data_IF_391894517883
#
_entry.id   IF_391894517883
#
_cell.length_a   1.000
_cell.length_b   1.000
_cell.length_c   1.000
_cell.angle_alpha   90.00
_cell.angle_beta   90.00
_cell.angle_gamma   90.00
#
_symmetry.space_group_name_H-M   'P 1'
#
loop_
_entity.id
_entity.type
_entity.pdbx_description
1 polymer ?
#
# COMPACT_ATOMS: atom_id res chain seq x y z
N UNK A 1 -17.50 -17.66 -9.23
CA UNK A 1 -16.29 -17.17 -9.67
C UNK A 1 -14.66 -18.38 -9.39
N UNK A 2 -14.53 -18.66 -10.51
CA UNK A 2 -12.91 -19.73 -10.18
C UNK A 2 -12.09 -19.20 -9.13
N UNK A 3 -11.83 -20.47 -8.27
CA UNK A 3 -10.83 -20.18 -7.06
C UNK A 3 -9.64 -19.49 -7.55
N UNK A 4 -9.30 -19.74 -8.56
CA UNK A 4 -8.24 -18.60 -9.20
C UNK A 4 -8.19 -17.29 -9.23
N UNK A 5 -9.82 -16.69 -9.79
CA UNK A 5 -10.23 -15.48 -9.71
C UNK A 5 -10.00 -14.62 -8.04
N UNK A 6 -10.66 -15.60 -6.91
CA UNK A 6 -10.62 -15.04 -5.78
C UNK A 6 -8.97 -15.14 -5.08
N UNK A 7 -8.07 -15.95 -5.80
CA UNK A 7 -6.83 -16.13 -5.06
C UNK A 7 -5.92 -14.71 -5.37
N UNK A 8 -6.45 -13.68 -6.84
CA UNK A 8 -6.02 -12.97 -7.45
C UNK A 8 -6.30 -11.57 -6.72
N UNK A 9 -7.32 -11.69 -6.41
CA UNK A 9 -7.80 -10.38 -4.99
C UNK A 9 -7.64 -10.51 -3.67
N UNK A 10 -6.85 -11.52 -3.31
CA UNK A 10 -6.13 -11.45 -2.43
C UNK A 10 -4.78 -10.89 -2.36
N UNK A 11 -4.45 -10.20 -1.35
CA UNK A 11 -3.16 -9.62 -1.73
C UNK A 11 -1.92 -11.74 -0.98
N UNK A 12 -1.01 -11.36 -1.64
CA UNK A 12 -0.40 -12.16 -1.72
C UNK A 12 1.39 -11.13 -0.60
N UNK A 13 1.58 -12.13 0.51
CA UNK A 13 2.59 -11.45 1.78
C UNK A 13 3.43 -12.38 1.62
N UNK A 14 4.91 -12.14 1.26
CA UNK A 14 5.96 -13.16 1.26
C UNK A 14 7.19 -12.60 1.93
N UNK A 15 7.05 -12.76 2.75
CA UNK A 15 8.90 -12.53 3.16
C UNK A 15 9.79 -13.37 2.76
N UNK A 16 10.78 -12.32 2.52
CA UNK A 16 12.11 -13.27 1.74
C UNK A 16 12.68 -14.18 3.01
N UNK A 17 13.53 -15.27 2.34
CA UNK A 17 13.93 -15.99 3.53
C UNK A 17 15.88 -15.56 3.97
N UNK A 18 16.13 -15.14 3.01
CA UNK A 18 17.16 -14.47 3.37
C UNK A 18 17.73 -13.03 3.53
N UNK A 19 16.67 -12.10 3.06
CA UNK A 19 16.89 -10.99 3.41
C UNK A 19 16.05 -10.00 3.99
N UNK A 20 15.97 -8.96 4.64
CA UNK A 20 14.82 -8.49 5.27
C UNK A 20 13.63 -7.83 4.85
N UNK A 21 13.10 -8.32 3.68
CA UNK A 21 11.89 -7.63 2.82
C UNK A 21 10.89 -8.06 3.04
N UNK A 22 9.60 -7.71 2.54
CA UNK A 22 8.39 -8.33 2.47
C UNK A 22 8.13 -8.30 0.70
N UNK A 23 7.53 -9.13 0.30
CA UNK A 23 7.19 -8.40 -1.22
C UNK A 23 5.35 -8.89 -0.92
N UNK A 24 4.74 -7.65 -1.11
CA UNK A 24 3.04 -7.84 -1.56
C UNK A 24 2.77 -7.61 -2.96
N UNK A 25 2.06 -8.47 -3.54
CA UNK A 25 1.20 -8.38 -4.99
C UNK A 25 -0.30 -8.37 -5.11
N UNK A 26 -0.97 -7.64 -5.68
CA UNK A 26 -2.45 -7.69 -5.68
C UNK A 26 -2.83 -7.41 -7.17
N UNK A 27 -3.65 -7.98 -7.65
CA UNK A 27 -4.31 -7.65 -8.94
C UNK A 27 -5.42 -6.99 -8.69
N UNK A 28 -5.53 -5.51 -9.45
CA UNK A 28 -7.14 -4.80 -9.51
C UNK A 28 -7.96 -4.93 -11.12
N UNK A 29 -9.26 -4.76 -10.66
CA UNK A 29 -10.15 -4.74 -11.65
C UNK A 29 -10.06 -3.32 -12.21
N UNK A 30 -8.86 -2.48 -12.72
CA UNK A 30 -8.80 -1.26 -13.34
C UNK A 30 -7.71 -1.16 -13.63
N UNK A 31 -7.19 0.14 -14.29
CA UNK A 31 -5.92 0.30 -14.74
C UNK A 31 -5.10 0.68 -14.05
N UNK A 32 -3.36 0.80 -14.25
CA UNK A 32 -2.62 0.99 -13.27
C UNK A 32 -2.75 2.59 -12.64
N UNK A 33 -3.03 3.68 -13.79
CA UNK A 33 -3.40 4.79 -13.64
C UNK A 33 -4.33 4.92 -12.60
N UNK A 34 -5.26 4.42 -12.88
CA UNK A 34 -6.37 4.68 -11.72
C UNK A 34 -5.92 3.91 -9.86
N UNK A 35 -5.38 3.10 -9.99
CA UNK A 35 -4.77 2.80 -8.98
C UNK A 35 -3.60 3.43 -8.40
N UNK A 36 -2.86 3.80 -9.10
CA UNK A 36 -1.57 4.71 -8.95
C UNK A 36 -2.20 6.08 -8.27
N UNK A 37 -3.44 6.57 -8.53
CA UNK A 37 -3.68 7.89 -8.00
C UNK A 37 -4.22 7.33 -6.95
N UNK A 38 -5.15 6.36 -6.67
CA UNK A 38 -5.89 5.62 -5.75
C UNK A 38 -4.93 5.82 -4.45
N UNK A 39 -3.26 5.96 -4.60
CA UNK A 39 -2.37 5.65 -4.10
C UNK A 39 -1.26 7.27 -3.45
N UNK A 40 -1.73 8.18 -4.25
CA UNK A 40 -1.07 9.42 -4.45
C UNK A 40 -2.15 10.63 -4.31
N UNK A 41 -3.29 10.20 -4.36
CA UNK A 41 -4.05 11.21 -3.73
C UNK A 41 -4.60 10.76 -2.44
N UNK A 42 -4.64 12.14 -1.74
CA UNK A 42 -4.47 11.62 -0.23
C UNK A 42 -6.27 11.94 0.07
N UNK A 43 -6.96 12.26 -0.95
CA UNK A 43 -8.52 12.07 -0.53
C UNK A 43 -8.93 10.69 -0.95
N UNK A 44 -8.43 10.51 -2.28
CA UNK A 44 -8.84 8.74 -1.91
C UNK A 44 -8.05 7.85 -1.21
N UNK A 45 -6.85 8.11 -1.10
CA UNK A 45 -5.79 7.34 -0.15
C UNK A 45 -6.72 7.50 1.46
N UNK A 46 -7.81 8.39 1.64
CA UNK A 46 -7.81 8.27 3.28
C UNK A 46 -9.25 7.39 2.98
N UNK A 47 -9.82 6.97 1.64
CA UNK A 47 -11.34 6.27 1.95
C UNK A 47 -10.66 4.93 1.85
N UNK A 48 -9.58 4.47 1.55
CA UNK A 48 -9.63 3.28 1.76
C UNK A 48 -8.09 2.29 2.49
N UNK A 49 -7.05 3.11 2.75
CA UNK A 49 -6.61 2.67 3.83
C UNK A 49 -6.28 2.18 5.00
N UNK A 50 -6.41 1.15 5.85
CA UNK A 50 -6.33 0.69 7.06
C UNK A 50 -7.42 -0.19 7.45
N UNK A 51 -7.65 -0.35 8.16
CA UNK A 51 -8.58 -1.53 8.64
C UNK A 51 -10.01 -0.79 9.33
N UNK A 52 -11.15 -1.69 8.61
CA UNK A 52 -12.52 -1.18 8.39
C UNK A 52 -13.03 -0.28 9.95
N UNK A 53 -12.71 -0.45 10.91
CA UNK A 53 -12.78 0.03 12.38
C UNK A 53 -12.54 1.61 12.73
N UNK A 54 -11.81 2.21 11.96
CA UNK A 54 -10.88 3.72 12.13
C UNK A 54 -11.44 3.94 10.81
N UNK A 55 -11.91 5.71 11.19
CA UNK A 55 -11.74 6.22 9.82
C UNK A 55 -10.00 6.99 10.02
N UNK A 56 -9.64 7.38 8.47
CA UNK A 56 -7.92 8.08 8.37
C UNK A 56 -8.65 9.25 8.41
N UNK A 57 -7.31 10.11 9.27
CA UNK A 57 -7.25 11.52 8.88
C UNK A 57 -5.90 11.53 8.12
N UNK A 58 -5.70 12.45 7.11
CA UNK A 58 -4.23 12.95 6.40
C UNK A 58 -3.94 14.37 7.36
N UNK A 59 -3.01 14.15 7.66
CA UNK A 59 -2.66 15.63 8.74
C UNK A 59 -1.59 16.44 7.45
N UNK A 60 -0.86 15.47 6.97
CA UNK A 60 0.07 16.29 6.05
C UNK A 60 0.36 15.36 4.55
N UNK A 61 0.41 15.84 3.76
CA UNK A 61 0.50 14.78 2.17
C UNK A 61 0.87 15.82 1.10
N UNK A 62 2.55 15.75 0.98
CA UNK A 62 3.15 16.38 -0.07
C UNK A 62 3.66 15.33 -1.45
N UNK A 63 2.55 14.78 -1.63
CA UNK A 63 2.46 13.79 -3.05
C UNK A 63 3.23 13.71 -4.22
N UNK A 64 4.58 14.54 -4.36
CA UNK A 64 5.97 14.55 -5.01
C UNK A 64 6.73 14.34 -4.50
N UNK A 65 8.04 14.03 -5.27
CA UNK A 65 9.11 13.34 -5.00
C UNK A 65 9.75 14.26 -4.03
N UNK A 66 10.02 14.32 -3.00
CA UNK A 66 10.62 14.75 -1.87
C UNK A 66 9.69 15.33 -1.00
N UNK A 67 8.31 15.08 -1.35
CA UNK A 67 7.72 15.68 -0.36
C UNK A 67 7.26 14.42 0.89
N UNK A 68 6.96 14.93 2.06
CA UNK A 68 6.23 13.97 3.33
C UNK A 68 4.90 14.08 3.13
N UNK A 69 4.72 12.94 4.45
CA UNK A 69 3.44 12.46 4.68
C UNK A 69 2.95 12.35 5.83
N UNK A 70 1.75 12.43 6.91
CA UNK A 70 1.40 11.99 7.98
C UNK A 70 -0.24 11.58 7.78
N UNK A 71 -0.34 10.20 8.08
CA UNK A 71 -2.02 10.33 8.40
C UNK A 71 -2.19 9.54 10.19
N UNK A 72 -3.52 9.53 10.02
CA UNK A 72 -3.68 8.95 11.46
C UNK A 72 -5.22 8.00 11.34
N UNK A 73 -5.01 7.25 11.93
CA UNK A 73 -6.24 5.83 12.31
C UNK A 73 -6.75 5.71 13.53
N UNK A 74 -7.56 5.99 14.30
CA UNK A 74 -7.58 6.02 15.69
C UNK A 74 -6.75 6.54 16.32
N UNK A 75 -6.03 6.11 17.18
CA UNK A 75 -5.08 6.12 17.97
C UNK A 75 -3.68 6.57 17.46
N UNK A 76 -3.17 5.84 16.46
CA UNK A 76 -2.47 5.50 15.89
C UNK A 76 -1.91 6.54 14.63
N UNK A 77 -0.69 6.88 14.63
CA UNK A 77 -0.61 7.49 13.42
C UNK A 77 0.94 7.25 12.71
N UNK A 78 0.89 7.83 11.77
CA UNK A 78 2.05 6.91 10.95
C UNK A 78 2.79 8.23 9.72
N UNK A 79 3.95 7.89 9.47
CA UNK A 79 4.69 9.03 8.67
C UNK A 79 6.11 8.66 7.75
N UNK A 80 5.98 9.59 6.71
CA UNK A 80 7.11 9.02 6.29
C UNK A 80 7.28 10.24 4.92
N UNK A 81 8.51 9.65 4.19
CA UNK A 81 8.24 10.49 2.93
C UNK A 81 8.59 10.01 1.90
N UNK A 82 8.05 10.49 0.55
CA UNK A 82 8.25 10.26 -0.57
C UNK A 82 9.61 10.65 -1.38
N UNK A 83 10.40 9.51 -1.47
CA UNK A 83 11.48 9.36 -2.11
C UNK A 83 11.56 9.77 -3.79
N UNK A 84 10.72 9.17 -4.36
CA UNK A 84 10.62 8.99 -5.58
C UNK A 84 8.82 8.90 -6.28
N UNK A 85 8.40 9.75 -6.85
CA UNK A 85 6.66 9.97 -7.63
C UNK A 85 6.92 9.93 -8.92
N UNK A 86 6.87 9.05 -9.73
CA UNK A 86 6.72 8.66 -11.29
C UNK A 86 5.75 8.68 -11.42
N UNK A 87 4.69 9.23 -12.01
CA UNK A 87 3.50 8.94 -12.27
C UNK A 87 3.26 8.10 -13.94
N UNK A 88 4.46 8.67 -14.52
CA UNK A 88 4.45 7.83 -15.94
C UNK A 88 4.90 6.57 -15.89
N UNK A 89 5.49 6.47 -14.70
CA UNK A 89 6.14 4.68 -14.62
C UNK A 89 4.95 4.08 -13.46
N UNK A 90 3.80 4.50 -12.69
CA UNK A 90 3.21 4.58 -11.78
C UNK A 90 3.54 3.35 -10.68
N UNK A 91 4.93 4.41 -10.49
CA UNK A 91 6.12 3.88 -9.55
C UNK A 91 5.67 5.02 -8.17
N UNK A 92 6.09 4.79 -6.96
CA UNK A 92 6.08 5.12 -5.44
C UNK A 92 7.45 4.51 -4.93
N UNK A 93 8.27 5.89 -4.58
CA UNK A 93 9.31 5.06 -3.59
C UNK A 93 8.85 5.81 -2.13
N UNK A 94 8.85 5.21 -0.92
CA UNK A 94 8.63 5.88 -0.11
C UNK A 94 9.14 5.21 1.09
N UNK A 95 9.32 6.26 2.52
CA UNK A 95 9.32 5.53 4.07
C UNK A 95 8.41 5.16 4.44
N UNK A 96 7.78 4.38 5.45
CA UNK A 96 6.58 4.40 6.29
C UNK A 96 6.81 4.09 7.95
N UNK A 97 6.41 4.29 8.33
CA UNK A 97 7.14 4.71 10.24
C UNK A 97 5.80 4.59 10.78
N UNK A 98 5.55 3.74 11.64
CA UNK A 98 4.80 4.58 12.90
C UNK A 98 4.78 4.48 14.05
N UNK A 99 4.39 5.95 15.08
CA UNK A 99 5.15 7.20 15.37
C UNK A 99 4.91 6.48 17.06
N UNK A 100 4.48 4.95 17.03
CA UNK A 100 5.19 4.57 18.31
C UNK A 100 5.87 3.62 18.23
N UNK A 101 7.21 3.59 17.14
CA UNK A 101 8.16 3.14 17.05
C UNK A 101 8.81 3.61 15.75
N UNK A 102 9.13 5.05 15.85
CA UNK A 102 9.98 6.21 15.01
C UNK A 102 10.77 5.48 14.27
N UNK A 103 11.83 4.68 15.17
CA UNK A 103 13.45 4.42 14.25
C UNK A 103 13.01 3.18 13.35
N UNK A 104 12.01 2.86 13.97
CA UNK A 104 11.75 1.67 12.72
C UNK A 104 11.11 1.80 11.53
N UNK A 105 12.00 1.94 10.41
CA UNK A 105 11.65 2.44 9.06
C UNK A 105 11.05 1.41 7.91
N UNK A 106 10.34 1.13 7.25
CA UNK A 106 10.39 0.35 6.15
C UNK A 106 10.46 1.28 4.99
N UNK A 107 11.31 0.86 3.64
CA UNK A 107 11.49 1.23 2.76
C UNK A 107 10.67 0.54 1.73
N UNK A 108 9.74 1.14 1.45
CA UNK A 108 8.43 0.73 0.17
C UNK A 108 8.64 1.18 -1.08
N UNK A 109 8.72 0.18 -2.05
CA UNK A 109 8.63 0.52 -3.09
C UNK A 109 7.64 0.10 -4.20
N UNK A 110 6.60 0.54 -4.60
CA UNK A 110 5.60 0.60 -5.17
C UNK A 110 5.44 0.54 -6.69
N UNK A 111 4.97 -0.39 -7.68
CA UNK A 111 5.21 -0.60 -8.97
C UNK A 111 3.89 -0.60 -9.37
N UNK A 112 2.68 -0.15 -10.36
CA UNK A 112 1.71 -0.95 -10.61
C UNK A 112 1.73 -1.11 -12.08
N UNK A 113 1.59 -2.01 -12.52
CA UNK A 113 1.35 -2.70 -14.04
C UNK A 113 0.19 -2.71 -14.92
N UNK A 114 -0.06 -2.06 -15.52
CA UNK A 114 -1.26 -2.79 -16.82
C UNK A 114 -0.88 -4.27 -16.99
N UNK A 115 -2.22 -4.90 -16.87
CA UNK A 115 -2.69 -6.35 -17.49
C UNK A 115 -3.70 -6.25 -18.55
N UNK A 116 -4.17 -6.67 -19.24
CA UNK A 116 -4.89 -7.24 -20.53
C UNK A 116 -6.26 -6.92 -19.52
N UNK A 117 -7.04 -6.06 -20.39
CA UNK A 117 -8.78 -5.87 -19.74
C UNK A 117 -9.18 -5.07 -19.17
N UNK A 118 -7.88 -3.93 -18.84
CA UNK A 118 -8.38 -3.21 -18.00
C UNK A 118 -7.85 -3.63 -16.69
N UNK A 119 -6.89 -4.14 -16.30
CA UNK A 119 -6.88 -5.06 -15.50
C UNK A 119 -4.99 -4.33 -14.60
N UNK A 120 -4.64 -4.54 -13.52
CA UNK A 120 -3.41 -3.97 -13.09
C UNK A 120 -3.21 -4.78 -12.03
N UNK A 121 -1.84 -5.47 -12.06
CA UNK A 121 -0.76 -5.58 -10.78
C UNK A 121 -0.18 -4.81 -9.90
N UNK A 122 -0.32 -4.58 -8.35
CA UNK A 122 0.55 -3.79 -7.87
C UNK A 122 1.48 -4.98 -7.29
N UNK A 123 2.65 -4.23 -7.31
CA UNK A 123 4.19 -5.07 -6.57
C UNK A 123 4.94 -4.15 -5.65
N UNK A 124 4.51 -4.57 -4.54
CA UNK A 124 5.33 -3.29 -3.66
C UNK A 124 5.82 -4.42 -2.59
N UNK A 125 7.57 -3.86 -2.76
CA UNK A 125 8.94 -4.69 -1.74
C UNK A 125 8.60 -3.67 -0.43
N UNK A 126 8.89 -3.91 0.37
CA UNK A 126 8.87 -3.33 2.41
C UNK A 126 10.20 -4.09 2.21
N UNK A 127 11.61 -3.28 2.32
CA UNK A 127 12.37 -3.63 2.41
C UNK A 127 12.62 -2.89 5.10
N UNK A 128 12.97 -3.87 5.60
CA UNK A 128 13.46 -3.20 6.72
C UNK A 128 15.06 -3.54 7.04
N UNK A 129 15.19 -3.20 8.53
CA UNK A 129 16.88 -2.85 9.07
C UNK A 129 17.21 -4.61 9.60
N UNK A 130 16.25 -5.54 9.41
CA UNK A 130 17.09 -6.46 9.99
C UNK A 130 15.66 -7.46 9.72
N UNK A 131 16.23 -9.12 9.75
CA UNK A 131 15.46 -10.21 9.63
C UNK A 131 14.29 -10.36 10.95
N UNK A 132 14.48 -9.53 12.57
CA UNK A 132 13.98 -9.50 13.45
C UNK A 132 12.51 -8.32 12.90
N UNK A 133 13.38 -7.31 12.47
CA UNK A 133 12.23 -6.92 12.42
C UNK A 133 11.25 -6.88 11.22
N UNK A 134 11.64 -7.77 9.90
CA UNK A 134 10.62 -9.02 9.09
C UNK A 134 9.55 -9.38 9.57
N UNK A 135 10.70 -10.49 10.99
CA UNK A 135 9.15 -11.37 11.48
C UNK A 135 8.49 -10.15 12.75
N UNK A 136 8.65 -9.84 13.06
CA UNK A 136 7.81 -8.70 13.88
C UNK A 136 6.85 -8.11 13.02
N UNK A 137 7.35 -7.53 11.80
CA UNK A 137 6.26 -7.17 10.86
C UNK A 137 5.02 -8.16 10.35
N UNK A 138 5.95 -9.97 9.61
CA UNK A 138 5.09 -10.21 10.09
C UNK A 138 3.74 -10.72 10.53
N UNK A 139 4.51 -10.78 12.08
CA UNK A 139 3.14 -11.06 13.32
C UNK A 139 2.91 -10.27 13.72
N UNK A 140 2.74 -8.92 12.93
CA UNK A 140 2.04 -7.93 12.93
C UNK A 140 0.16 -7.66 13.25
N UNK A 141 -0.01 -8.75 12.31
CA UNK A 141 -1.10 -8.91 11.92
C UNK A 141 -1.29 -7.82 10.67
N UNK A 142 -0.46 -7.90 10.10
CA UNK A 142 -0.49 -6.69 9.12
C UNK A 142 -1.48 -6.52 7.31
N UNK A 143 -1.33 -8.34 7.36
CA UNK A 143 -2.29 -8.81 6.34
C UNK A 143 -4.12 -8.27 6.45
N UNK A 144 -4.54 -8.22 7.68
CA UNK A 144 -5.63 -7.96 7.90
C UNK A 144 -6.05 -6.75 7.41
N UNK A 145 -5.25 -5.71 7.92
CA UNK A 145 -5.63 -3.98 7.50
C UNK A 145 -5.37 -4.02 5.73
N UNK A 146 -4.19 -4.62 5.44
CA UNK A 146 -3.95 -4.55 3.88
C UNK A 146 -5.40 -5.19 3.21
N UNK A 147 -5.57 -6.29 3.47
CA UNK A 147 -6.80 -6.97 2.39
C UNK A 147 -7.97 -6.19 3.19
N UNK A 148 -8.66 -5.10 4.06
CA UNK A 148 -9.70 -4.82 4.19
C UNK A 148 -9.80 -3.65 3.63
N UNK A 149 -8.09 -2.65 3.14
CA UNK A 149 -7.81 -1.77 2.63
C UNK A 149 -8.22 -2.45 0.99
N UNK A 150 -7.92 -2.87 0.50
CA UNK A 150 -7.64 -3.19 -0.90
C UNK A 150 -8.94 -3.98 -0.84
N UNK A 151 -10.31 -4.41 -0.03
CA UNK A 151 -11.57 -4.26 -0.47
C UNK A 151 -12.22 -3.69 -0.86
N UNK A 152 -11.77 -2.58 0.40
CA UNK A 152 -12.51 -0.99 -0.23
C UNK A 152 -11.97 -0.08 -1.29
N UNK A 153 -10.73 -0.12 -1.74
CA UNK A 153 -10.61 0.02 -2.52
C UNK A 153 -10.80 -0.26 -4.03
N UNK A 154 -11.22 -1.40 -4.00
CA UNK A 154 -12.14 -2.50 -5.15
C UNK A 154 -13.61 -1.51 -5.36
N UNK A 155 -13.83 -1.35 -4.28
CA UNK A 155 -15.51 -0.54 -3.96
C UNK A 155 -15.27 0.98 -4.97
N UNK A 156 -14.15 1.03 -4.48
CA UNK A 156 -13.98 2.93 -5.05
C UNK A 156 -13.67 2.65 -6.37
N UNK A 157 -12.32 2.00 -6.66
CA UNK A 157 -12.40 1.49 -8.13
C UNK A 157 -13.23 1.49 -9.15
N UNK A 158 -14.74 0.42 -8.66
CA UNK A 158 -15.71 0.55 -9.63
C UNK A 158 -16.41 1.16 -9.93
N UNK A 159 -16.61 1.89 -8.55
CA UNK A 159 -17.32 3.38 -8.75
C UNK A 159 -16.68 4.68 -10.12
N UNK A 160 -15.63 4.14 -9.64
CA UNK A 160 -14.48 5.44 -11.09
C UNK A 160 -14.87 5.30 -12.42
N UNK A 161 -15.28 3.56 -12.45
CA UNK A 161 -15.02 3.02 -13.79
C UNK A 161 -16.68 3.03 -14.44
N UNK A 162 -17.16 3.37 -13.45
CA UNK A 162 -18.94 3.75 -13.30
C UNK A 162 -19.50 4.61 -14.39
#
# INVERSE_FOLDING_TARGET
MSATQQDARQAKIVPDPDLPKVTITREFDAPAELVFRAHIDPEIFARWVGPDQYAVTVDRWEGSTGGSYRYSTGDESFFGSFHEVLPDQHKIVQTWSWEGLPGAVSLETMIITDLPGDRSLLTSVALVDSMEAQAGMMASGMEVGIDQGYAKLDHLLAEAKG
#
